data_IF_555885929888
#
_entry.id   IF_555885929888
#
_cell.length_a   1.000
_cell.length_b   1.000
_cell.length_c   1.000
_cell.angle_alpha   90.00
_cell.angle_beta   90.00
_cell.angle_gamma   90.00
#
_symmetry.space_group_name_H-M   'P 1'
#
loop_
_entity.id
_entity.type
_entity.pdbx_description
1 polymer ?
#
# COMPACT_ATOMS: atom_id res chain seq x y z
N UNK A 1 3.00 18.51 -15.65
CA UNK A 1 3.53 17.19 -14.89
C UNK A 1 3.13 17.75 -13.75
N UNK A 2 2.39 16.63 -12.75
CA UNK A 2 1.53 16.09 -11.57
C UNK A 2 2.55 15.37 -10.58
N UNK A 3 2.72 15.13 -9.88
CA UNK A 3 3.61 14.77 -9.13
C UNK A 3 2.97 13.53 -8.14
N UNK A 4 3.14 12.37 -8.04
CA UNK A 4 2.18 11.05 -8.14
C UNK A 4 2.68 10.53 -6.27
N UNK A 5 2.57 10.84 -5.47
CA UNK A 5 2.85 10.74 -4.22
C UNK A 5 1.78 10.78 -3.28
N UNK A 6 0.24 11.53 -3.88
CA UNK A 6 -0.84 11.86 -2.28
C UNK A 6 -1.57 10.53 -2.61
N UNK A 7 -2.52 10.46 -1.71
CA UNK A 7 -3.14 9.58 -1.34
C UNK A 7 -4.38 9.12 -2.22
N UNK A 8 -5.04 8.32 -2.24
CA UNK A 8 -6.06 7.92 -3.54
C UNK A 8 -7.32 8.98 -2.77
N UNK A 9 -7.47 8.34 -1.86
CA UNK A 9 -8.50 9.14 -0.92
C UNK A 9 -8.77 10.60 -0.51
N UNK A 10 -7.07 11.08 -0.48
CA UNK A 10 -7.45 12.91 -0.27
C UNK A 10 -7.58 13.52 -1.67
N UNK A 11 -7.67 12.86 -2.86
CA UNK A 11 -7.61 13.40 -4.39
C UNK A 11 -8.82 13.19 -4.21
N UNK A 12 -9.87 12.34 -4.08
CA UNK A 12 -11.16 11.83 -4.28
C UNK A 12 -12.09 13.26 -3.46
N UNK A 13 -11.59 13.60 -2.28
CA UNK A 13 -12.02 14.84 -1.56
C UNK A 13 -11.85 15.88 -2.22
N UNK A 14 -10.93 16.05 -2.79
CA UNK A 14 -10.55 17.48 -3.38
C UNK A 14 -11.43 17.23 -4.94
N UNK A 15 -11.78 16.12 -5.46
CA UNK A 15 -12.29 16.34 -6.53
C UNK A 15 -13.85 16.71 -6.10
N UNK A 16 -14.48 16.05 -5.21
CA UNK A 16 -15.65 15.98 -4.78
C UNK A 16 -16.36 17.69 -4.32
N UNK A 17 -15.35 18.17 -3.70
CA UNK A 17 -15.58 19.15 -3.48
C UNK A 17 -15.42 20.59 -4.56
N UNK A 18 -14.86 20.05 -5.28
CA UNK A 18 -14.43 20.64 -7.02
C UNK A 18 -16.00 21.04 -7.63
N UNK A 19 -16.12 19.72 -7.87
CA UNK A 19 -17.11 19.40 -8.45
C UNK A 19 -18.93 19.94 -7.54
N UNK A 20 -18.79 20.09 -6.49
CA UNK A 20 -19.78 20.82 -5.79
C UNK A 20 -19.99 22.59 -6.13
N UNK A 21 -18.55 23.04 -5.92
CA UNK A 21 -18.19 24.16 -5.88
C UNK A 21 -18.11 24.87 -7.28
N UNK A 22 -18.18 23.92 -8.22
CA UNK A 22 -18.18 24.49 -9.71
C UNK A 22 -18.56 23.27 -10.74
N UNK A 23 -19.52 23.81 -10.74
CA UNK A 23 -20.76 22.18 -11.77
C UNK A 23 -20.19 22.67 -12.95
N UNK A 24 -19.91 23.39 -14.05
CA UNK A 24 -19.52 23.37 -15.12
C UNK A 24 -18.33 23.22 -15.42
N UNK A 25 -17.18 22.61 -14.27
CA UNK A 25 -15.46 22.13 -14.72
C UNK A 25 -15.67 21.44 -15.22
N UNK A 26 -15.84 20.93 -16.66
CA UNK A 26 -14.79 19.82 -17.32
C UNK A 26 -14.07 19.04 -16.91
N UNK A 27 -13.97 18.41 -16.04
CA UNK A 27 -12.88 17.39 -15.62
C UNK A 27 -12.51 16.21 -16.42
N UNK A 28 -11.50 16.09 -16.35
CA UNK A 28 -11.07 14.83 -17.41
C UNK A 28 -11.96 13.68 -16.87
N UNK A 29 -12.37 12.75 -17.81
CA UNK A 29 -12.88 11.56 -17.81
C UNK A 29 -12.37 10.73 -16.54
N UNK A 30 -12.91 10.23 -15.51
CA UNK A 30 -12.38 9.41 -14.11
C UNK A 30 -11.12 7.94 -15.25
N UNK A 31 -10.57 8.21 -15.94
CA UNK A 31 -10.12 7.14 -16.52
C UNK A 31 -8.20 7.13 -17.03
N UNK A 32 -8.02 8.74 -16.47
CA UNK A 32 -6.46 8.42 -16.17
C UNK A 32 -5.73 8.59 -15.00
N UNK A 33 -6.42 7.57 -13.94
CA UNK A 33 -5.46 7.23 -13.02
C UNK A 33 -5.42 5.92 -13.05
N UNK A 34 -4.07 5.89 -13.72
CA UNK A 34 -3.17 4.70 -13.90
C UNK A 34 -3.90 3.11 -13.07
N UNK A 35 -4.30 2.25 -13.72
CA UNK A 35 -4.42 1.07 -13.29
C UNK A 35 -3.43 0.45 -13.00
N UNK A 36 -2.26 0.98 -12.63
CA UNK A 36 -0.63 0.35 -12.02
C UNK A 36 -1.12 0.83 -10.92
N UNK A 37 -1.54 1.75 -10.57
CA UNK A 37 -1.79 1.94 -8.84
C UNK A 37 -2.69 1.21 -7.96
N UNK A 38 -3.96 1.07 -9.06
CA UNK A 38 -5.11 0.20 -8.41
C UNK A 38 -4.53 -0.74 -7.94
N UNK A 39 -4.17 -1.79 -8.70
CA UNK A 39 -3.64 -3.34 -8.81
C UNK A 39 -3.01 -3.50 -7.87
N UNK A 40 -1.66 -2.47 -7.42
CA UNK A 40 -1.07 -2.91 -5.98
C UNK A 40 -1.82 -2.31 -4.83
N UNK A 41 -2.51 -1.36 -4.93
CA UNK A 41 -3.25 -1.71 -3.35
C UNK A 41 -3.90 -2.21 -3.29
N UNK A 42 -5.06 -3.08 -4.05
CA UNK A 42 -5.59 -3.98 -4.18
C UNK A 42 -5.44 -5.29 -4.30
N UNK A 43 -4.04 -5.76 -4.29
CA UNK A 43 -3.63 -7.01 -4.55
C UNK A 43 -3.03 -6.71 -2.96
N UNK A 44 -2.43 -5.69 -2.15
CA UNK A 44 -1.95 -5.63 -0.73
C UNK A 44 -3.43 -5.94 -0.06
N UNK A 45 -4.74 -5.21 -0.28
CA UNK A 45 -5.79 -5.37 0.01
C UNK A 45 -6.12 -7.17 0.14
N UNK A 46 -6.22 -7.59 -0.76
CA UNK A 46 -6.70 -9.18 -0.76
C UNK A 46 -5.71 -10.34 0.00
N UNK A 47 -4.06 -9.51 0.38
CA UNK A 47 -3.20 -10.29 0.87
C UNK A 47 -3.42 -10.22 1.93
N UNK A 48 -4.15 -8.82 2.81
CA UNK A 48 -4.09 -8.20 4.08
C UNK A 48 -5.61 -9.05 4.33
N UNK A 49 -6.46 -9.42 3.45
CA UNK A 49 -7.88 -10.09 3.53
C UNK A 49 -7.04 -11.69 4.55
N UNK A 50 -6.75 -12.38 3.37
CA UNK A 50 -6.18 -13.63 3.10
C UNK A 50 -5.05 -14.67 4.13
N UNK A 51 -4.43 -13.30 4.83
CA UNK A 51 -3.14 -13.44 6.00
C UNK A 51 -3.68 -13.17 7.40
N UNK A 52 -3.29 -13.70 8.06
CA UNK A 52 -2.90 -13.16 9.45
C UNK A 52 -1.74 -12.25 10.06
N UNK A 53 -0.95 -12.07 9.01
CA UNK A 53 0.16 -11.08 9.10
C UNK A 53 1.05 -10.53 8.33
N UNK A 54 1.05 -9.74 7.90
CA UNK A 54 1.87 -8.98 6.69
C UNK A 54 2.93 -8.68 6.95
N UNK A 55 3.87 -9.25 6.03
CA UNK A 55 5.75 -8.38 6.29
C UNK A 55 5.71 -7.70 5.24
N UNK A 56 6.03 -5.97 5.39
CA UNK A 56 6.51 -5.63 4.28
C UNK A 56 8.39 -5.63 3.98
N UNK A 57 8.45 -5.89 2.83
CA UNK A 57 9.71 -5.66 3.11
C UNK A 57 10.48 -4.63 2.63
N UNK A 58 11.45 -3.37 3.39
CA UNK A 58 12.18 -2.54 2.70
C UNK A 58 12.32 -1.58 3.63
N UNK A 59 13.42 -0.53 3.48
CA UNK A 59 13.37 0.00 4.43
C UNK A 59 12.72 1.34 4.87
N UNK A 60 13.03 1.43 6.22
CA UNK A 60 11.82 2.22 6.74
C UNK A 60 11.56 4.23 5.84
N UNK A 61 12.94 4.25 5.30
CA UNK A 61 13.16 5.54 4.33
C UNK A 61 12.21 5.30 3.27
N UNK A 62 11.69 4.08 2.89
CA UNK A 62 10.99 4.18 1.96
C UNK A 62 9.76 4.48 1.97
N UNK A 63 9.06 5.55 1.39
CA UNK A 63 7.55 6.32 1.24
C UNK A 63 6.66 4.99 0.72
N UNK A 64 7.03 4.17 -0.23
CA UNK A 64 6.19 3.12 -1.19
C UNK A 64 6.66 2.00 0.48
N UNK A 65 7.48 1.98 1.06
CA UNK A 65 6.91 0.72 1.59
C UNK A 65 6.39 1.15 2.83
N UNK A 66 6.31 1.92 3.74
CA UNK A 66 5.28 2.54 4.95
C UNK A 66 3.63 2.93 4.13
N UNK A 67 3.51 3.12 3.06
CA UNK A 67 2.68 3.13 2.47
C UNK A 67 1.49 1.73 2.16
N UNK A 68 2.48 0.74 1.96
CA UNK A 68 1.80 -0.74 1.95
C UNK A 68 1.73 -1.31 3.40
N UNK A 69 3.06 -0.93 4.56
CA UNK A 69 2.69 -0.91 5.73
C UNK A 69 1.02 -0.52 6.20
N UNK A 70 1.03 0.82 5.95
CA UNK A 70 -0.18 1.41 6.60
C UNK A 70 -1.57 0.74 5.60
N UNK A 71 -1.52 0.16 5.03
CA UNK A 71 -2.42 -0.03 3.69
C UNK A 71 -2.85 -1.27 4.24
N UNK A 72 -2.35 -2.16 4.91
CA UNK A 72 -2.41 -2.99 5.25
C UNK A 72 -2.92 -3.49 6.89
N UNK A 73 -2.09 -2.27 8.01
CA UNK A 73 -2.63 -1.84 9.09
C UNK A 73 -4.22 -1.22 9.00
N UNK A 74 -4.44 -0.24 8.01
CA UNK A 74 -5.98 -0.39 7.66
C UNK A 74 -7.17 -1.16 7.68
N UNK A 75 -6.51 -2.91 7.37
CA UNK A 75 -7.67 -3.55 6.81
C UNK A 75 -7.70 -4.25 8.12
N UNK A 76 -6.99 -3.76 9.40
CA UNK A 76 -7.01 -4.65 10.45
C UNK A 76 -6.02 -5.84 10.97
N UNK A 77 -5.14 -5.83 9.86
CA UNK A 77 -4.61 -6.85 9.71
C UNK A 77 -3.37 -6.73 10.47
N UNK A 78 -2.54 -6.98 10.95
CA UNK A 78 -1.00 -6.67 11.90
C UNK A 78 -0.28 -6.65 10.68
N UNK A 79 0.36 -5.32 10.56
CA UNK A 79 2.09 -4.72 9.11
C UNK A 79 3.23 -4.98 9.80
N UNK A 80 4.01 -5.62 9.42
CA UNK A 80 5.45 -5.32 10.11
C UNK A 80 6.34 -4.77 8.77
N UNK A 81 7.51 -4.05 8.78
CA UNK A 81 8.26 -3.32 8.11
C UNK A 81 9.92 -3.70 8.39
N UNK A 82 9.99 -4.56 7.61
CA UNK A 82 11.61 -5.35 7.81
C UNK A 82 12.70 -4.77 6.92
N UNK A 83 13.63 -4.72 6.91
CA UNK A 83 14.75 -4.04 6.47
C UNK A 83 15.20 -5.70 5.31
N UNK A 84 15.64 -6.23 6.75
CA UNK A 84 16.35 -7.85 6.79
C UNK A 84 16.04 -8.55 7.46
N UNK A 85 16.67 -10.04 7.56
CA UNK A 85 15.97 -11.04 8.15
C UNK A 85 15.99 -11.02 9.62
N UNK A 86 17.03 -10.35 10.08
CA UNK A 86 17.34 -9.83 11.85
C UNK A 86 16.23 -8.97 11.88
N UNK A 87 15.48 -7.92 11.56
CA UNK A 87 14.24 -7.74 12.28
C UNK A 87 12.62 -8.22 12.45
N UNK A 88 12.96 -9.37 11.94
CA UNK A 88 11.81 -10.46 12.08
C UNK A 88 11.53 -11.15 13.93
N UNK A 89 10.53 -10.79 14.31
CA UNK A 89 10.19 -11.11 15.89
C UNK A 89 9.69 -12.36 15.56
N UNK A 90 9.91 -13.38 16.49
CA UNK A 90 9.10 -14.44 16.87
C UNK A 90 7.59 -14.74 17.47
N UNK A 91 7.65 -13.63 17.89
CA UNK A 91 5.89 -12.99 18.83
C UNK A 91 5.10 -13.25 17.36
N UNK A 92 5.63 -12.07 16.45
CA UNK A 92 4.90 -12.20 15.10
C UNK A 92 3.95 -13.24 14.42
N UNK A 93 4.66 -14.55 14.73
CA UNK A 93 4.29 -15.68 14.31
C UNK A 93 3.30 -16.58 15.49
N UNK A 94 3.54 -15.90 16.47
CA UNK A 94 2.59 -17.04 17.86
C UNK A 94 1.03 -17.52 17.36
N UNK A 95 0.42 -18.23 17.03
CA UNK A 95 -1.19 -18.76 16.68
C UNK A 95 -1.24 -17.72 15.31
N UNK A 96 -0.69 -17.63 14.11
CA UNK A 96 -0.69 -17.39 12.94
C UNK A 96 -0.43 -18.43 12.18
N UNK A 97 -1.46 -18.76 11.25
CA UNK A 97 -1.29 -19.87 10.12
C UNK A 97 -1.19 -19.01 9.11
N UNK A 98 -0.98 -17.78 8.43
CA UNK A 98 -1.06 -17.54 7.10
C UNK A 98 0.16 -16.17 7.41
N UNK A 99 0.68 -16.05 6.36
CA UNK A 99 1.79 -14.94 6.66
C UNK A 99 1.97 -14.19 5.29
N UNK A 100 1.48 -13.18 4.81
CA UNK A 100 1.17 -12.58 3.65
C UNK A 100 3.01 -11.51 3.54
N UNK A 101 3.29 -12.03 2.41
CA UNK A 101 4.92 -11.31 2.33
C UNK A 101 4.84 -10.50 1.01
N UNK A 102 5.02 -8.81 1.57
CA UNK A 102 5.02 -8.40 0.61
C UNK A 102 6.44 -7.10 0.34
N UNK A 103 6.67 -6.63 -0.88
CA UNK A 103 8.04 -5.79 -0.69
C UNK A 103 7.95 -4.74 -1.94
N UNK A 104 8.33 -3.46 -0.69
CA UNK A 104 8.51 -2.63 -1.45
C UNK A 104 9.20 -2.03 -3.15
N UNK A 105 8.88 -1.30 -4.11
CA UNK A 105 9.14 -1.55 -5.48
C UNK A 105 10.62 -1.21 -5.51
N UNK A 106 11.45 -0.66 -4.27
CA UNK A 106 12.80 -0.31 -4.40
C UNK A 106 13.42 -1.35 -3.49
N UNK A 107 12.90 -2.71 -3.34
CA UNK A 107 13.59 -3.72 -2.35
C UNK A 107 14.00 -4.52 -3.08
N UNK A 108 14.21 -4.75 -4.46
CA UNK A 108 14.29 -5.61 -5.51
C UNK A 108 15.88 -6.29 -5.85
N UNK A 109 16.73 -5.62 -4.46
CA UNK A 109 17.95 -6.77 -5.03
C UNK A 109 18.32 -7.36 -3.92
N UNK A 110 17.78 -7.98 -2.80
CA UNK A 110 18.40 -8.21 -1.42
C UNK A 110 17.12 -9.43 -1.32
N UNK A 111 16.36 -9.64 -2.21
CA UNK A 111 14.93 -10.51 -1.74
C UNK A 111 14.30 -11.06 -3.11
N UNK A 112 14.89 -12.08 -3.42
CA UNK A 112 14.03 -12.80 -3.97
C UNK A 112 13.14 -13.40 -3.13
N UNK A 113 11.29 -13.20 -3.28
CA UNK A 113 10.31 -13.44 -3.13
C UNK A 113 9.78 -14.55 -3.78
N UNK A 114 10.23 -15.94 -3.93
CA UNK A 114 9.61 -16.75 -5.06
C UNK A 114 8.64 -17.63 -4.15
#
# INVERSE_FOLDING_TARGET
MTQTTLSMDDTSRVIDALRTRFPAIGGPRKDDICYATQNRQDAVKQLADECDVVLVVGSPNSSNSNRLRELAERMATPAYLIDGAEDLQRSWFDGVERIGITAGASARKCWCVA
#
